data_IF_430028849019
#
_entry.id   IF_430028849019
#
_cell.length_a   1.000
_cell.length_b   1.000
_cell.length_c   1.000
_cell.angle_alpha   90.00
_cell.angle_beta   90.00
_cell.angle_gamma   90.00
#
_symmetry.space_group_name_H-M   'P 1'
#
loop_
_entity.id
_entity.type
_entity.pdbx_description
1 polymer ?
#
# COMPACT_ATOMS: atom_id res chain seq x y z
N UNK A 1 -12.49 -19.90 -5.66
CA UNK A 1 -12.98 -19.22 -4.17
C UNK A 1 -13.21 -17.73 -4.63
N UNK A 2 -13.38 -16.77 -4.02
CA UNK A 2 -13.91 -15.76 -3.87
C UNK A 2 -13.13 -15.03 -2.72
N UNK A 3 -12.02 -14.06 -2.64
CA UNK A 3 -11.71 -12.93 -1.67
C UNK A 3 -11.45 -12.05 -2.49
N UNK A 4 -10.78 -10.93 -1.28
CA UNK A 4 -11.09 -9.70 -1.49
C UNK A 4 -9.75 -9.40 -1.47
N UNK A 5 -9.10 -8.82 -2.22
CA UNK A 5 -7.19 -8.74 -2.95
C UNK A 5 -7.01 -7.15 -2.71
N UNK A 6 -6.09 -6.33 -2.45
CA UNK A 6 -5.29 -5.35 -2.59
C UNK A 6 -4.80 -5.52 -4.55
N UNK A 7 -5.34 -4.32 -5.32
CA UNK A 7 -5.16 -4.22 -6.64
C UNK A 7 -3.87 -4.35 -7.16
N UNK A 8 -3.11 -3.94 -6.50
CA UNK A 8 -1.56 -4.31 -6.77
C UNK A 8 -1.24 -5.44 -6.71
N UNK A 9 -1.42 -6.33 -5.71
CA UNK A 9 -1.18 -7.76 -5.62
C UNK A 9 -2.26 -8.26 -6.91
N UNK A 10 -3.21 -8.72 -7.10
CA UNK A 10 -4.51 -8.70 -8.15
C UNK A 10 -4.12 -9.08 -9.24
N UNK A 11 -3.80 -7.16 -9.86
CA UNK A 11 -3.91 -7.02 -11.10
C UNK A 11 -2.34 -7.25 -11.92
N UNK A 12 -0.92 -8.54 -11.35
CA UNK A 12 -0.20 -8.84 -11.28
C UNK A 12 -0.59 -10.48 -11.62
N UNK A 13 -1.56 -10.66 -11.37
CA UNK A 13 -2.34 -12.47 -11.51
C UNK A 13 -3.30 -12.25 -12.72
N UNK A 14 -2.59 -12.71 -14.18
CA UNK A 14 -3.70 -13.02 -14.98
C UNK A 14 -4.72 -14.45 -15.05
N UNK A 15 -4.47 -14.71 -14.25
CA UNK A 15 -5.48 -15.89 -13.61
C UNK A 15 -6.86 -15.43 -12.51
N UNK A 16 -6.77 -14.55 -12.25
CA UNK A 16 -7.95 -13.68 -11.14
C UNK A 16 -8.63 -12.80 -12.47
N UNK A 17 -10.40 -12.64 -11.90
CA UNK A 17 -11.27 -11.69 -12.32
C UNK A 17 -11.50 -10.50 -11.64
N UNK A 18 -12.39 -9.59 -11.78
CA UNK A 18 -12.54 -8.59 -11.09
C UNK A 18 -14.33 -8.86 -10.99
N UNK A 19 -14.85 -8.92 -9.93
CA UNK A 19 -16.15 -9.57 -9.75
C UNK A 19 -17.50 -8.68 -9.55
N UNK A 20 -17.49 -7.39 -9.26
CA UNK A 20 -18.16 -6.42 -8.69
C UNK A 20 -17.63 -4.89 -8.70
N UNK A 21 -17.04 -4.43 -10.03
CA UNK A 21 -16.20 -3.38 -10.09
C UNK A 21 -16.91 -1.89 -10.18
N UNK A 22 -18.68 -1.97 -10.38
CA UNK A 22 -19.07 -0.64 -10.15
C UNK A 22 -19.37 -0.88 -8.26
N UNK A 23 -19.48 -1.42 -7.93
CA UNK A 23 -20.35 -1.78 -6.75
C UNK A 23 -19.26 -1.87 -5.37
N UNK A 24 -18.20 -2.12 -5.49
CA UNK A 24 -17.19 -2.65 -4.60
C UNK A 24 -15.74 -1.46 -4.28
N UNK A 25 -15.50 -0.69 -4.01
CA UNK A 25 -14.26 -0.16 -3.56
C UNK A 25 -13.46 -0.09 -2.36
N UNK A 26 -12.86 -0.58 -2.28
CA UNK A 26 -12.04 -0.73 -0.76
C UNK A 26 -11.23 0.16 -0.34
N UNK A 27 -10.66 1.06 0.24
CA UNK A 27 -9.38 2.09 0.41
C UNK A 27 -9.30 1.41 1.90
N UNK A 28 -7.71 0.72 1.88
CA UNK A 28 -7.10 0.40 2.96
C UNK A 28 -6.24 1.26 3.27
N UNK A 29 -5.59 2.11 4.50
CA UNK A 29 -4.79 2.86 5.11
C UNK A 29 -3.80 1.95 5.26
N UNK A 30 -2.54 2.39 4.78
CA UNK A 30 -1.29 1.72 5.62
C UNK A 30 -0.64 2.70 6.71
N UNK A 31 -0.49 2.28 7.81
CA UNK A 31 0.62 2.89 8.76
C UNK A 31 1.89 2.62 8.81
N UNK A 32 2.35 3.58 9.12
CA UNK A 32 4.09 3.36 9.76
C UNK A 32 4.19 3.74 11.05
N UNK A 33 4.54 2.90 11.84
CA UNK A 33 4.89 3.14 13.30
C UNK A 33 6.66 3.18 13.95
N UNK A 34 7.12 4.07 14.61
CA UNK A 34 8.95 3.99 14.88
C UNK A 34 8.62 3.76 16.60
N UNK A 35 9.54 3.80 17.07
CA UNK A 35 9.31 3.99 18.65
C UNK A 35 9.90 4.97 19.16
N UNK A 36 9.39 6.32 19.71
CA UNK A 36 9.82 7.19 19.68
C UNK A 36 11.44 7.35 20.46
N UNK A 37 11.88 6.48 21.09
CA UNK A 37 13.66 5.83 21.60
C UNK A 37 14.43 5.98 19.89
N UNK A 38 14.02 5.28 19.09
CA UNK A 38 14.82 5.16 18.06
C UNK A 38 14.17 5.97 17.00
N UNK A 39 13.53 7.46 16.67
CA UNK A 39 13.39 8.24 16.12
C UNK A 39 14.44 9.26 15.99
N UNK A 40 15.23 9.33 16.68
CA UNK A 40 16.69 10.23 16.76
C UNK A 40 17.38 9.81 16.52
N UNK A 41 17.74 8.01 15.49
CA UNK A 41 18.50 7.41 14.76
C UNK A 41 18.48 8.17 13.39
N UNK A 42 19.70 8.11 12.58
CA UNK A 42 19.65 8.59 11.71
C UNK A 42 19.50 7.56 10.50
N UNK A 43 19.70 6.15 10.95
CA UNK A 43 19.40 5.29 9.68
C UNK A 43 17.68 4.98 9.77
N UNK A 44 17.33 5.17 11.38
CA UNK A 44 15.92 5.33 11.35
C UNK A 44 15.14 6.18 10.29
N UNK A 45 15.30 7.42 10.58
CA UNK A 45 14.97 8.73 9.67
C UNK A 45 15.24 8.44 8.52
N UNK A 46 15.67 7.89 7.81
CA UNK A 46 16.42 7.69 6.16
C UNK A 46 15.66 6.37 5.68
N UNK A 47 14.95 5.38 6.94
CA UNK A 47 14.42 4.48 6.17
C UNK A 47 12.86 5.12 6.37
N UNK A 48 12.61 5.59 7.07
CA UNK A 48 11.35 6.57 7.59
C UNK A 48 10.84 7.42 5.95
N UNK A 49 11.91 8.09 5.99
CA UNK A 49 12.12 9.35 4.64
C UNK A 49 11.47 8.26 3.55
N UNK A 50 12.32 7.00 3.27
CA UNK A 50 12.37 6.82 1.93
C UNK A 50 11.17 5.36 1.93
N UNK A 51 10.53 5.29 2.96
CA UNK A 51 9.06 4.66 3.39
C UNK A 51 8.30 5.59 2.57
N UNK A 52 8.23 6.21 3.22
CA UNK A 52 7.55 7.37 3.16
C UNK A 52 7.36 8.59 1.58
N UNK A 53 8.46 8.51 1.06
CA UNK A 53 8.69 9.08 -0.63
C UNK A 53 8.25 7.96 -1.40
N UNK A 54 8.40 6.72 -0.89
CA UNK A 54 8.10 5.56 -1.71
C UNK A 54 6.77 5.56 -2.05
N UNK A 55 5.94 5.23 -0.95
CA UNK A 55 4.62 5.24 -0.79
C UNK A 55 4.11 6.29 -1.46
N UNK A 56 4.39 7.58 -1.50
CA UNK A 56 4.13 8.93 -2.41
C UNK A 56 4.26 8.71 -4.11
N UNK A 57 5.31 8.59 -4.66
CA UNK A 57 5.54 8.52 -5.57
C UNK A 57 4.88 7.23 -6.58
N UNK A 58 4.46 5.97 -5.60
CA UNK A 58 3.47 4.87 -6.12
C UNK A 58 2.15 5.18 -5.68
N UNK A 59 1.69 6.40 -5.23
CA UNK A 59 0.47 6.19 -4.81
C UNK A 59 -0.80 5.74 -5.89
N UNK A 60 -0.40 6.26 -7.32
CA UNK A 60 -1.52 5.70 -8.36
C UNK A 60 -1.25 3.86 -8.39
N UNK A 61 -0.66 3.26 -7.77
CA UNK A 61 -0.52 1.90 -7.99
C UNK A 61 -1.11 1.68 -6.75
N UNK A 62 -1.17 2.24 -5.56
CA UNK A 62 -1.98 1.80 -4.10
C UNK A 62 -3.05 2.22 -3.75
N UNK A 63 -3.29 3.66 -4.30
CA UNK A 63 -5.03 4.18 -4.83
C UNK A 63 -5.28 4.37 -6.11
N UNK A 64 -5.42 3.21 -6.81
CA UNK A 64 -5.83 3.05 -8.24
C UNK A 64 -7.45 3.69 -8.30
N UNK A 65 -7.75 3.91 -9.29
CA UNK A 65 -9.24 4.96 -9.60
C UNK A 65 -10.20 3.98 -9.40
#
# INVERSE_FOLDING_TARGET
GIAVLPSFIADRDSTLRPLLPAQANFTRTFWMSMPAETKHLARMRAVWEFLRETATSHQAVLLPA
#
